data_IF_033934336839
#
_entry.id   IF_033934336839
#
_cell.length_a   1.000
_cell.length_b   1.000
_cell.length_c   1.000
_cell.angle_alpha   90.00
_cell.angle_beta   90.00
_cell.angle_gamma   90.00
#
_symmetry.space_group_name_H-M   'P 1'
#
loop_
_entity.id
_entity.type
_entity.pdbx_description
1 polymer ?
#
# COMPACT_ATOMS: atom_id res chain seq x y z
N UNK A 1 -1.04 -3.48 29.19
CA UNK A 1 -0.90 -4.40 28.22
C UNK A 1 -1.63 -3.56 27.47
N UNK A 2 -1.33 -2.79 25.80
CA UNK A 2 -2.29 -2.39 25.19
C UNK A 2 -2.32 -3.64 24.29
N UNK A 3 -3.73 -4.01 24.39
CA UNK A 3 -3.77 -5.34 23.55
C UNK A 3 -4.18 -4.72 22.02
N UNK A 4 -3.43 -4.96 21.03
CA UNK A 4 -3.50 -5.07 19.72
C UNK A 4 -5.29 -5.14 19.29
N UNK A 5 -5.93 -3.87 19.10
CA UNK A 5 -7.61 -3.75 18.39
C UNK A 5 -7.37 -4.57 17.05
N UNK A 6 -6.50 -3.65 16.12
CA UNK A 6 -6.93 -3.47 14.75
C UNK A 6 -5.95 -4.88 14.09
N UNK A 7 -5.04 -5.37 14.34
CA UNK A 7 -4.34 -6.02 13.74
C UNK A 7 -3.96 -7.61 14.42
N UNK A 8 -3.28 -8.55 13.43
CA UNK A 8 -2.54 -9.71 13.78
C UNK A 8 -1.22 -10.17 13.77
N UNK A 9 -0.32 -10.87 14.35
CA UNK A 9 0.27 -11.47 14.01
C UNK A 9 0.94 -11.55 12.64
N UNK A 10 1.94 -10.99 11.89
CA UNK A 10 2.61 -11.70 10.62
C UNK A 10 3.28 -12.47 10.53
N UNK A 11 3.23 -13.62 9.96
CA UNK A 11 4.09 -14.49 10.04
C UNK A 11 4.45 -15.38 8.32
N UNK A 12 4.13 -14.11 7.30
CA UNK A 12 5.12 -14.47 6.46
C UNK A 12 6.77 -13.73 6.21
N UNK A 13 7.43 -14.92 5.57
CA UNK A 13 8.77 -14.05 5.40
C UNK A 13 8.47 -13.23 4.05
N UNK A 14 9.03 -12.02 4.29
CA UNK A 14 9.18 -10.70 3.47
C UNK A 14 10.19 -11.26 2.58
N UNK A 15 10.28 -10.83 1.31
CA UNK A 15 11.61 -11.05 0.55
C UNK A 15 12.74 -10.58 0.94
N UNK A 16 13.81 -10.94 0.89
CA UNK A 16 15.27 -10.57 1.71
C UNK A 16 15.74 -9.16 1.52
N UNK A 17 15.21 -8.28 2.25
CA UNK A 17 15.46 -6.65 1.96
C UNK A 17 17.01 -6.68 2.16
N UNK A 18 17.99 -7.25 1.45
CA UNK A 18 19.19 -6.45 0.92
C UNK A 18 19.46 -5.53 0.93
N UNK A 19 20.17 -4.97 1.85
CA UNK A 19 20.68 -4.89 3.71
C UNK A 19 19.77 -3.64 3.83
N UNK A 20 18.52 -3.81 4.10
CA UNK A 20 18.15 -2.61 4.81
C UNK A 20 17.60 -3.51 6.00
N UNK A 21 18.71 -2.91 7.18
CA UNK A 21 18.22 -3.76 8.56
C UNK A 21 16.67 -3.29 9.50
N UNK A 22 15.84 -2.80 8.89
CA UNK A 22 14.68 -2.54 8.85
C UNK A 22 13.72 -4.32 9.48
N UNK A 23 13.92 -4.04 10.47
CA UNK A 23 12.84 -5.15 11.39
C UNK A 23 11.39 -5.60 10.23
N UNK A 24 11.50 -6.94 9.62
CA UNK A 24 10.30 -7.69 9.27
C UNK A 24 9.10 -7.29 9.60
N UNK A 25 7.92 -6.90 9.07
CA UNK A 25 6.69 -6.51 10.05
C UNK A 25 6.23 -7.14 11.07
N UNK A 26 6.34 -7.19 12.36
CA UNK A 26 5.93 -8.17 12.98
C UNK A 26 3.98 -8.52 13.33
N UNK A 27 3.36 -7.73 12.62
CA UNK A 27 1.42 -7.66 12.53
C UNK A 27 1.29 -6.86 11.48
N UNK A 28 -0.01 -7.26 10.78
CA UNK A 28 -0.51 -7.19 9.71
C UNK A 28 -2.19 -5.99 10.14
N UNK A 29 -2.47 -5.31 9.85
CA UNK A 29 -3.79 -4.53 9.81
C UNK A 29 -4.91 -5.67 9.75
N UNK A 30 -5.98 -5.94 10.45
CA UNK A 30 -7.25 -6.98 9.91
C UNK A 30 -8.06 -6.51 8.78
N UNK A 31 -7.74 -5.23 8.39
CA UNK A 31 -8.80 -4.47 7.60
C UNK A 31 -7.25 -4.19 6.08
N UNK A 32 -7.14 -5.35 5.47
CA UNK A 32 -6.20 -5.50 4.04
C UNK A 32 -7.56 -5.03 3.27
N UNK A 33 -8.41 -5.54 3.15
CA UNK A 33 -9.46 -5.91 1.95
C UNK A 33 -9.97 -3.96 2.06
N UNK A 34 -10.12 -3.46 3.43
CA UNK A 34 -10.57 -1.98 3.40
C UNK A 34 -9.16 -1.23 2.67
N UNK A 35 -8.35 -1.65 2.91
CA UNK A 35 -7.24 -0.56 1.95
C UNK A 35 -7.26 -0.55 0.36
N UNK A 36 -7.17 -2.49 -0.14
CA UNK A 36 -7.17 -2.44 -1.20
C UNK A 36 -7.87 -2.00 -2.19
N UNK A 37 -9.34 -2.05 -1.37
CA UNK A 37 -10.91 -1.18 -2.08
C UNK A 37 -10.35 0.54 -1.80
N UNK A 38 -10.15 0.76 -1.17
CA UNK A 38 -9.55 2.07 -1.06
C UNK A 38 -8.88 2.46 -2.11
N UNK A 39 -7.84 1.60 -2.62
CA UNK A 39 -6.72 1.56 -3.28
C UNK A 39 -7.16 1.55 -4.93
N UNK A 40 -8.36 0.32 -5.42
CA UNK A 40 -9.20 0.23 -6.60
C UNK A 40 -9.85 1.46 -6.55
N UNK A 41 -10.67 2.18 -5.85
CA UNK A 41 -11.31 3.62 -5.43
C UNK A 41 -10.70 4.66 -6.12
N UNK A 42 -8.76 4.92 -5.37
CA UNK A 42 -7.82 5.95 -6.20
C UNK A 42 -7.78 5.15 -7.26
N UNK A 43 -7.33 4.33 -7.84
CA UNK A 43 -7.21 4.02 -9.29
C UNK A 43 -8.36 4.53 -10.22
N UNK A 44 -9.17 3.82 -10.05
CA UNK A 44 -10.59 4.25 -10.74
C UNK A 44 -10.82 5.90 -10.90
N UNK A 45 -10.31 6.61 -10.01
CA UNK A 45 -10.75 8.31 -10.09
C UNK A 45 -9.24 9.11 -10.64
N UNK A 46 -8.09 8.17 -10.97
CA UNK A 46 -7.16 8.72 -11.04
C UNK A 46 -7.36 8.81 -12.46
N UNK A 47 -7.64 7.43 -13.07
CA UNK A 47 -8.37 7.07 -14.65
C UNK A 47 -9.26 7.77 -14.92
N UNK A 48 -10.11 8.50 -14.04
CA UNK A 48 -11.43 9.28 -14.84
C UNK A 48 -10.90 10.87 -15.42
N UNK A 49 -9.84 11.14 -14.22
CA UNK A 49 -9.30 12.35 -14.28
C UNK A 49 -8.45 12.38 -15.37
N UNK A 50 -7.83 11.38 -15.91
CA UNK A 50 -6.76 11.38 -16.94
C UNK A 50 -5.75 11.67 -16.64
N UNK A 51 -5.64 11.61 -15.21
CA UNK A 51 -3.87 11.15 -14.69
C UNK A 51 -2.74 10.30 -14.90
N UNK A 52 -1.63 10.96 -15.13
CA UNK A 52 -0.59 10.11 -16.25
C UNK A 52 -0.28 8.89 -14.93
N UNK A 53 -0.21 7.84 -15.50
CA UNK A 53 -0.51 6.75 -14.64
C UNK A 53 1.61 6.21 -15.00
N UNK A 54 1.99 6.04 -13.66
CA UNK A 54 3.67 7.07 -14.07
C UNK A 54 4.28 5.30 -14.35
N UNK A 55 3.80 3.90 -13.91
CA UNK A 55 4.20 2.56 -14.62
C UNK A 55 3.22 1.64 -15.06
N UNK A 56 4.01 0.76 -15.88
CA UNK A 56 3.33 -0.43 -16.57
C UNK A 56 2.30 -1.36 -15.58
N UNK A 57 2.32 -1.00 -14.34
CA UNK A 57 2.49 -1.75 -12.99
C UNK A 57 2.48 -1.20 -12.34
N UNK A 58 0.95 -0.11 -12.16
CA UNK A 58 1.02 0.71 -10.59
C UNK A 58 0.44 -0.03 -9.85
N UNK A 59 -0.52 -1.15 -9.92
CA UNK A 59 -1.19 -1.99 -8.95
C UNK A 59 0.02 -2.98 -8.37
N UNK A 60 1.24 -3.74 -8.74
CA UNK A 60 2.25 -4.16 -8.00
C UNK A 60 2.71 -3.70 -7.08
N UNK A 61 2.78 -2.19 -6.99
CA UNK A 61 3.69 -1.22 -6.54
C UNK A 61 2.76 -0.97 -5.33
N UNK A 62 2.15 -0.86 -5.34
CA UNK A 62 0.54 -0.49 -4.40
C UNK A 62 0.35 -1.48 -3.29
N UNK A 63 -0.16 -2.71 -4.15
CA UNK A 63 -0.14 -4.74 -3.82
C UNK A 63 0.95 -5.34 -3.86
N UNK A 64 1.66 -5.30 -3.30
CA UNK A 64 2.37 -6.85 -3.52
C UNK A 64 1.74 -7.92 -2.92
N UNK A 65 1.26 -9.04 -4.19
CA UNK A 65 0.12 -9.57 -4.00
C UNK A 65 -0.14 -10.81 -3.29
N UNK A 66 0.97 -11.48 -2.25
CA UNK A 66 1.91 -12.32 -1.73
C UNK A 66 1.29 -11.59 -0.28
N UNK A 67 1.58 -10.51 -0.24
CA UNK A 67 2.13 -10.11 1.13
C UNK A 67 0.71 -8.90 1.24
N UNK A 68 -0.38 -8.42 0.76
CA UNK A 68 -1.31 -7.72 1.21
C UNK A 68 -1.23 -5.96 0.74
N UNK A 69 -1.89 -5.35 1.47
CA UNK A 69 -1.47 -3.67 1.12
C UNK A 69 -0.82 -3.07 1.59
N UNK A 70 -0.10 -2.43 1.35
CA UNK A 70 1.33 -1.81 1.90
C UNK A 70 1.10 -1.38 2.88
N UNK A 71 -0.29 -0.43 3.10
CA UNK A 71 -0.40 0.58 4.24
C UNK A 71 -0.81 -0.38 5.24
N UNK A 72 -1.03 -2.19 5.42
CA UNK A 72 -1.71 -2.46 6.68
C UNK A 72 -0.34 -3.20 6.76
N UNK A 73 0.58 -3.07 6.47
CA UNK A 73 1.93 -3.70 7.04
C UNK A 73 2.21 -2.52 7.77
N UNK A 74 2.57 -1.13 7.38
CA UNK A 74 3.19 -0.10 7.68
C UNK A 74 1.86 0.27 8.87
N UNK A 75 1.10 0.37 9.32
CA UNK A 75 0.17 1.31 9.81
C UNK A 75 -0.74 -0.30 10.26
N UNK A 76 -0.29 -1.15 11.01
CA UNK A 76 -1.31 -2.45 11.74
C UNK A 76 -2.55 -1.89 12.38
N UNK A 77 -2.30 -1.36 13.08
CA UNK A 77 -3.26 -0.76 14.59
C UNK A 77 -4.17 0.73 13.77
N UNK A 78 -4.02 0.65 12.82
CA UNK A 78 -4.79 1.76 11.92
C UNK A 78 -6.64 1.52 12.14
N UNK A 79 -7.70 2.21 12.64
CA UNK A 79 -8.31 1.97 12.90
C UNK A 79 -9.37 1.58 11.34
N UNK A 80 -10.75 1.51 11.52
CA UNK A 80 -11.04 1.01 9.96
C UNK A 80 -11.62 1.76 9.34
N UNK A 81 -11.78 3.25 9.57
CA UNK A 81 -11.98 4.12 9.39
C UNK A 81 -11.04 4.79 8.54
N UNK A 82 -9.82 4.82 9.27
CA UNK A 82 -8.77 5.45 9.29
C UNK A 82 -7.74 4.83 8.06
N UNK A 83 -7.67 3.18 7.93
CA UNK A 83 -7.07 2.76 6.50
C UNK A 83 -7.19 3.54 5.56
N UNK A 84 -8.51 3.37 5.06
CA UNK A 84 -8.68 3.76 3.55
C UNK A 84 -7.76 5.10 3.27
N UNK A 85 -8.25 6.08 4.59
CA UNK A 85 -7.46 7.52 4.06
C UNK A 85 -5.80 7.52 3.80
N UNK A 86 -5.33 6.70 4.88
CA UNK A 86 -3.86 6.42 4.96
C UNK A 86 -3.49 5.42 2.99
N UNK A 87 -4.44 4.65 2.91
CA UNK A 87 -4.15 4.27 2.16
C UNK A 87 -4.37 5.24 0.41
N UNK A 88 -4.95 6.13 0.72
CA UNK A 88 -5.65 7.08 -0.47
C UNK A 88 -3.98 7.96 -0.35
N UNK A 89 -3.89 8.31 0.78
CA UNK A 89 -2.96 9.33 1.04
C UNK A 89 -1.38 8.54 0.04
N UNK A 90 -1.09 7.54 0.81
CA UNK A 90 0.46 6.41 0.31
C UNK A 90 0.39 6.23 -1.32
N UNK A 91 -1.04 5.71 -1.63
CA UNK A 91 -1.04 5.94 -3.02
C UNK A 91 -1.37 7.05 -4.02
N UNK A 92 -1.08 7.91 -3.36
CA UNK A 92 -1.37 9.32 -3.94
C UNK A 92 0.41 10.18 -3.79
N UNK A 93 0.61 9.41 -2.59
CA UNK A 93 2.30 9.58 -3.06
C UNK A 93 3.04 9.03 -4.19
N UNK A 94 2.83 7.56 -4.32
CA UNK A 94 3.50 6.80 -5.16
C UNK A 94 3.31 7.14 -6.23
N UNK A 95 1.69 7.30 -6.81
CA UNK A 95 1.52 7.84 -7.93
C UNK A 95 2.61 8.97 -8.42
N UNK A 96 2.92 9.72 -7.69
CA UNK A 96 3.30 11.06 -7.83
C UNK A 96 5.11 10.64 -7.67
N UNK A 97 4.99 9.98 -6.68
CA UNK A 97 6.97 9.57 -7.10
C UNK A 97 7.31 9.39 -8.68
N UNK A 98 6.35 8.13 -9.32
CA UNK A 98 6.84 7.83 -10.35
C UNK A 98 7.52 9.11 -11.49
N UNK A 99 8.37 9.08 -12.43
CA UNK A 99 8.98 9.72 -13.59
C UNK A 99 7.86 9.85 -14.46
N UNK A 100 6.80 10.66 -15.17
CA UNK A 100 6.34 10.60 -16.31
C UNK A 100 7.46 10.12 -17.27
N UNK A 101 7.41 8.64 -18.18
CA UNK A 101 8.28 8.36 -19.17
C UNK A 101 7.96 9.91 -20.03
N UNK A 102 8.99 10.78 -20.37
CA UNK A 102 9.41 11.40 -21.66
C UNK A 102 9.17 10.58 -23.13
N UNK A 103 8.76 10.74 -23.87
CA UNK A 103 8.25 10.33 -24.88
C UNK A 103 9.37 10.28 -25.67
N UNK A 104 9.85 9.35 -26.14
CA UNK A 104 11.31 8.88 -26.59
C UNK A 104 11.32 9.56 -27.72
N UNK A 105 12.09 10.53 -27.98
CA UNK A 105 12.48 11.52 -29.15
C UNK A 105 13.67 10.49 -29.79
#
# INVERSE_FOLDING_TARGET
MTDYQHSKPYTQQLPPLFPCGAPAPQRISLYVESAMEASTEFIEEWKRNGLPTVSRDFRSQLCPTNHGHLAALMFPESSPHRIKGITKVLDMILAADGKPMLPLS
#
